data_IF_416977483460
#
_entry.id   IF_416977483460
#
_cell.length_a   1.000
_cell.length_b   1.000
_cell.length_c   1.000
_cell.angle_alpha   90.00
_cell.angle_beta   90.00
_cell.angle_gamma   90.00
#
_symmetry.space_group_name_H-M   'P 1'
#
loop_
_entity.id
_entity.type
_entity.pdbx_description
1 polymer ?
2 non-polymer ?
3 non-polymer ?
4 water ?
#
# COMPACT_ATOMS: atom_id res chain seq x y z
N UNK A 1 19.37 -2.72 -14.27
CA UNK A 1 19.90 -3.19 -12.96
C UNK A 1 18.78 -3.84 -12.15
N UNK A 2 19.03 -4.21 -10.88
CA UNK A 2 17.97 -4.76 -10.05
C UNK A 2 16.99 -3.61 -9.80
N UNK A 3 15.76 -3.95 -9.45
CA UNK A 3 14.79 -2.95 -8.93
C UNK A 3 15.27 -2.54 -7.55
N UNK A 4 15.05 -1.28 -7.22
CA UNK A 4 15.43 -0.77 -5.92
C UNK A 4 14.21 -0.80 -4.98
N UNK A 5 14.42 -1.18 -3.74
CA UNK A 5 13.34 -1.36 -2.74
C UNK A 5 13.77 -0.86 -1.38
N UNK A 6 12.83 -0.38 -0.60
CA UNK A 6 13.05 0.03 0.81
C UNK A 6 12.09 -0.70 1.71
N UNK A 7 12.54 -1.18 2.85
CA UNK A 7 11.69 -1.67 3.93
C UNK A 7 11.04 -0.50 4.66
N UNK A 8 9.77 -0.61 4.93
CA UNK A 8 9.03 0.46 5.61
C UNK A 8 7.74 -0.03 6.24
N UNK A 9 7.18 0.74 7.12
CA UNK A 9 5.83 0.61 7.63
C UNK A 9 5.04 1.83 7.17
N UNK A 10 3.74 1.67 7.20
CA UNK A 10 2.81 2.76 6.91
C UNK A 10 1.88 2.92 8.09
N UNK A 11 1.51 4.16 8.41
CA UNK A 11 0.36 4.41 9.31
C UNK A 11 -0.53 5.47 8.67
N UNK A 12 -1.83 5.37 8.92
CA UNK A 12 -2.82 6.33 8.37
C UNK A 12 -2.70 7.63 9.20
N UNK A 13 -3.41 8.65 8.76
CA UNK A 13 -3.23 10.00 9.34
C UNK A 13 -3.86 10.05 10.73
N UNK A 14 -4.57 9.02 11.16
CA UNK A 14 -4.96 8.84 12.60
C UNK A 14 -3.98 7.99 13.35
N UNK A 15 -2.83 7.71 12.78
CA UNK A 15 -1.74 6.96 13.35
C UNK A 15 -2.24 5.54 13.64
N UNK A 16 -3.13 5.02 12.81
CA UNK A 16 -3.46 3.56 12.84
C UNK A 16 -2.41 2.80 12.06
N UNK A 17 -1.90 1.73 12.62
CA UNK A 17 -0.95 0.77 12.06
C UNK A 17 -1.73 -0.29 11.27
N UNK A 18 -0.98 -0.94 10.36
CA UNK A 18 -1.52 -1.97 9.43
C UNK A 18 -1.03 -3.33 9.87
N UNK A 19 -1.90 -4.33 9.97
CA UNK A 19 -1.44 -5.70 10.36
C UNK A 19 -2.18 -6.75 9.52
N UNK A 20 -1.53 -7.89 9.29
CA UNK A 20 -2.17 -9.14 8.79
C UNK A 20 -2.95 -9.79 9.93
N UNK A 21 -4.23 -10.10 9.71
CA UNK A 21 -5.12 -10.70 10.74
C UNK A 21 -5.89 -11.91 10.19
N UNK A 22 -5.55 -12.37 8.99
CA UNK A 22 -6.27 -13.46 8.30
C UNK A 22 -5.75 -13.68 6.88
N UNK A 23 -6.07 -14.82 6.24
CA UNK A 23 -5.57 -15.10 4.89
C UNK A 23 -5.90 -13.95 3.93
N UNK A 24 -4.87 -13.23 3.48
CA UNK A 24 -4.97 -12.13 2.48
C UNK A 24 -5.79 -10.98 3.08
N UNK A 25 -5.80 -10.86 4.41
CA UNK A 25 -6.57 -9.82 5.16
C UNK A 25 -5.59 -8.80 5.74
N UNK A 26 -5.89 -7.51 5.58
CA UNK A 26 -5.07 -6.38 6.06
C UNK A 26 -6.00 -5.39 6.77
N UNK A 27 -5.71 -5.07 8.03
CA UNK A 27 -6.60 -4.24 8.89
C UNK A 27 -5.81 -3.08 9.49
N UNK A 28 -6.51 -2.01 9.88
CA UNK A 28 -5.86 -0.85 10.49
C UNK A 28 -6.39 -0.69 11.93
N UNK A 29 -5.46 -0.59 12.81
CA UNK A 29 -5.85 -0.36 14.22
C UNK A 29 -4.77 0.43 14.90
N UNK A 30 -5.24 1.06 15.99
CA UNK A 30 -4.36 1.79 16.89
C UNK A 30 -3.48 0.79 17.64
N UNK A 31 -2.17 0.92 17.60
CA UNK A 31 -1.17 -0.01 18.16
C UNK A 31 -0.12 0.85 18.80
N UNK A 32 0.39 0.41 19.95
CA UNK A 32 1.54 1.04 20.58
C UNK A 32 2.17 0.01 21.51
N UNK A 33 3.45 0.15 21.76
CA UNK A 33 4.17 -0.76 22.69
C UNK A 33 4.41 -2.12 22.06
N UNK A 34 4.32 -3.17 22.87
CA UNK A 34 4.76 -4.52 22.42
C UNK A 34 3.97 -4.88 21.16
N UNK A 35 2.67 -4.60 21.13
CA UNK A 35 1.77 -5.07 20.05
C UNK A 35 2.25 -4.49 18.69
N UNK A 36 3.17 -3.51 18.67
CA UNK A 36 3.62 -2.88 17.39
C UNK A 36 4.42 -3.87 16.54
N UNK A 37 4.98 -4.91 17.12
CA UNK A 37 5.66 -5.96 16.33
C UNK A 37 4.66 -6.59 15.36
N UNK A 38 3.35 -6.49 15.58
CA UNK A 38 2.33 -7.13 14.72
C UNK A 38 2.24 -6.38 13.38
N UNK A 39 2.71 -5.16 13.32
CA UNK A 39 2.48 -4.39 12.09
C UNK A 39 3.20 -5.00 10.89
N UNK A 40 2.69 -4.76 9.71
CA UNK A 40 3.22 -5.32 8.48
C UNK A 40 4.39 -4.44 8.08
N UNK A 41 5.46 -5.08 7.70
CA UNK A 41 6.58 -4.43 7.04
C UNK A 41 6.49 -4.66 5.54
N UNK A 42 6.52 -3.56 4.83
CA UNK A 42 6.48 -3.55 3.36
C UNK A 42 7.87 -3.50 2.79
N UNK A 43 8.04 -4.06 1.61
CA UNK A 43 9.13 -3.71 0.72
C UNK A 43 8.51 -2.85 -0.35
N UNK A 44 8.83 -1.58 -0.38
CA UNK A 44 8.33 -0.60 -1.36
C UNK A 44 9.32 -0.60 -2.48
N UNK A 45 8.94 -1.07 -3.66
CA UNK A 45 9.80 -1.11 -4.87
C UNK A 45 9.51 0.13 -5.71
N UNK A 46 10.53 0.70 -6.35
CA UNK A 46 10.39 1.89 -7.18
C UNK A 46 10.35 1.41 -8.62
N UNK A 47 9.20 1.44 -9.24
CA UNK A 47 8.92 0.66 -10.46
C UNK A 47 8.80 1.58 -11.67
N UNK A 48 8.71 0.98 -12.84
CA UNK A 48 8.42 1.69 -14.10
C UNK A 48 7.03 2.30 -14.05
N UNK A 49 6.93 3.53 -14.53
CA UNK A 49 5.65 4.20 -14.72
C UNK A 49 5.84 5.70 -14.89
N UNK A 50 4.78 6.39 -15.27
CA UNK A 50 4.75 7.88 -15.32
C UNK A 50 5.10 8.46 -13.94
N UNK A 51 5.98 9.47 -13.90
CA UNK A 51 6.62 9.96 -12.66
C UNK A 51 6.74 11.47 -12.75
N UNK A 52 6.54 12.16 -11.64
CA UNK A 52 6.85 13.61 -11.48
C UNK A 52 7.45 13.85 -10.10
N UNK A 53 7.75 15.09 -9.74
CA UNK A 53 8.56 15.35 -8.53
C UNK A 53 7.87 14.73 -7.33
N UNK A 54 6.55 14.85 -7.27
CA UNK A 54 5.83 14.47 -6.02
C UNK A 54 4.93 13.24 -6.24
N UNK A 55 5.01 12.62 -7.43
CA UNK A 55 4.24 11.41 -7.84
C UNK A 55 5.22 10.32 -8.30
N UNK A 56 5.33 9.24 -7.54
CA UNK A 56 6.40 8.23 -7.76
C UNK A 56 5.75 6.86 -7.83
N UNK A 57 5.89 6.13 -8.93
CA UNK A 57 5.22 4.82 -9.05
C UNK A 57 5.96 3.81 -8.19
N UNK A 58 5.20 3.08 -7.35
CA UNK A 58 5.78 2.06 -6.45
C UNK A 58 4.96 0.78 -6.53
N UNK A 59 5.53 -0.32 -6.10
CA UNK A 59 4.78 -1.50 -5.71
C UNK A 59 4.97 -1.70 -4.22
N UNK A 60 3.96 -2.28 -3.62
CA UNK A 60 3.95 -2.56 -2.16
C UNK A 60 3.88 -4.07 -1.96
N UNK A 61 5.01 -4.72 -1.74
CA UNK A 61 5.07 -6.13 -1.36
C UNK A 61 5.20 -6.28 0.13
N UNK A 62 4.81 -7.40 0.70
CA UNK A 62 5.11 -7.69 2.11
C UNK A 62 6.55 -8.15 2.19
N UNK A 63 7.28 -7.69 3.20
CA UNK A 63 8.74 -7.99 3.29
C UNK A 63 8.97 -9.51 3.35
N UNK A 64 9.79 -9.96 2.38
CA UNK A 64 10.26 -11.37 2.14
C UNK A 64 9.05 -12.30 2.10
N UNK A 65 7.97 -11.80 1.51
CA UNK A 65 6.79 -12.65 1.15
C UNK A 65 6.52 -12.40 -0.31
N UNK A 66 6.01 -13.41 -1.00
CA UNK A 66 5.63 -13.24 -2.42
C UNK A 66 4.16 -12.84 -2.44
N UNK A 67 3.90 -11.68 -1.85
CA UNK A 67 2.55 -11.12 -1.74
C UNK A 67 2.66 -9.63 -2.00
N UNK A 68 1.79 -9.14 -2.83
CA UNK A 68 1.78 -7.72 -3.26
C UNK A 68 0.36 -7.21 -3.12
N UNK A 69 0.23 -5.93 -2.74
CA UNK A 69 -1.05 -5.25 -2.92
C UNK A 69 -1.30 -5.08 -4.39
N UNK A 70 -2.55 -5.28 -4.80
CA UNK A 70 -2.92 -5.12 -6.21
C UNK A 70 -4.36 -4.61 -6.29
N UNK A 71 -4.66 -4.02 -7.43
CA UNK A 71 -5.96 -3.40 -7.69
C UNK A 71 -6.59 -4.12 -8.86
N UNK A 72 -7.73 -4.74 -8.61
CA UNK A 72 -8.44 -5.44 -9.71
C UNK A 72 -9.92 -5.12 -9.58
N UNK A 73 -10.65 -5.36 -10.67
CA UNK A 73 -12.10 -5.37 -10.55
C UNK A 73 -12.59 -6.64 -9.86
N UNK A 74 -13.45 -6.51 -8.86
CA UNK A 74 -14.09 -7.68 -8.23
C UNK A 74 -15.57 -7.36 -8.14
N UNK A 75 -16.45 -8.26 -8.61
CA UNK A 75 -17.91 -8.00 -8.69
C UNK A 75 -18.07 -6.59 -9.28
N UNK A 76 -17.30 -6.32 -10.32
CA UNK A 76 -17.37 -5.08 -11.13
C UNK A 76 -16.96 -3.83 -10.37
N UNK A 77 -16.22 -3.94 -9.28
CA UNK A 77 -15.74 -2.72 -8.59
C UNK A 77 -14.21 -2.77 -8.46
N UNK A 78 -13.52 -1.64 -8.55
CA UNK A 78 -12.09 -1.57 -8.20
C UNK A 78 -11.94 -1.96 -6.73
N UNK A 79 -11.10 -2.96 -6.48
CA UNK A 79 -10.84 -3.42 -5.11
C UNK A 79 -9.34 -3.63 -4.92
N UNK A 80 -8.97 -3.55 -3.65
CA UNK A 80 -7.61 -3.83 -3.17
C UNK A 80 -7.59 -5.28 -2.76
N UNK A 81 -6.58 -6.02 -3.18
CA UNK A 81 -6.35 -7.39 -2.71
C UNK A 81 -4.88 -7.58 -2.44
N UNK A 82 -4.55 -8.56 -1.60
CA UNK A 82 -3.19 -9.13 -1.58
C UNK A 82 -3.18 -10.23 -2.64
N UNK A 83 -2.13 -10.28 -3.46
CA UNK A 83 -2.02 -11.25 -4.55
C UNK A 83 -0.67 -11.95 -4.42
N UNK A 84 -0.71 -13.28 -4.52
CA UNK A 84 0.47 -14.18 -4.54
C UNK A 84 1.16 -14.10 -5.92
N UNK A 85 2.50 -14.09 -5.97
CA UNK A 85 3.27 -14.11 -7.22
C UNK A 85 4.31 -15.21 -7.17
N UNK A 86 4.91 -15.45 -8.31
CA UNK A 86 6.02 -16.41 -8.40
C UNK A 86 7.24 -15.78 -7.75
N UNK A 87 7.78 -16.31 -6.65
CA UNK A 87 8.87 -15.65 -5.95
C UNK A 87 10.18 -15.61 -6.75
N UNK A 88 10.27 -16.39 -7.82
CA UNK A 88 11.47 -16.34 -8.70
C UNK A 88 11.50 -15.05 -9.51
N UNK A 89 10.36 -14.41 -9.75
CA UNK A 89 10.21 -13.36 -10.77
C UNK A 89 9.97 -11.98 -10.15
N UNK A 90 9.88 -11.89 -8.82
CA UNK A 90 9.46 -10.62 -8.15
C UNK A 90 10.46 -10.33 -7.04
N UNK A 91 10.70 -9.06 -6.70
CA UNK A 91 10.12 -7.95 -7.40
C UNK A 91 10.84 -7.75 -8.72
N UNK A 92 10.23 -6.95 -9.55
CA UNK A 92 10.90 -6.55 -10.81
C UNK A 92 10.60 -5.10 -11.07
N UNK A 93 11.38 -4.51 -11.97
CA UNK A 93 11.22 -3.08 -12.27
C UNK A 93 9.92 -2.85 -13.02
N UNK A 94 9.57 -3.69 -13.98
CA UNK A 94 8.36 -3.57 -14.81
C UNK A 94 7.23 -4.37 -14.17
N UNK A 95 6.74 -3.87 -13.04
CA UNK A 95 5.58 -4.55 -12.39
C UNK A 95 4.35 -4.31 -13.25
N UNK A 96 3.48 -5.31 -13.29
CA UNK A 96 2.19 -5.23 -13.98
C UNK A 96 1.33 -4.12 -13.37
N UNK A 97 0.46 -3.48 -14.13
CA UNK A 97 -0.17 -2.22 -13.70
C UNK A 97 -1.02 -2.42 -12.45
N UNK A 98 -1.63 -3.58 -12.26
CA UNK A 98 -2.50 -3.81 -11.09
C UNK A 98 -1.69 -3.65 -9.79
N UNK A 99 -0.38 -3.80 -9.84
CA UNK A 99 0.50 -3.74 -8.65
C UNK A 99 1.01 -2.32 -8.43
N UNK A 100 0.80 -1.39 -9.34
CA UNK A 100 1.46 -0.08 -9.26
C UNK A 100 0.53 0.93 -8.57
N UNK A 101 1.13 1.64 -7.65
CA UNK A 101 0.49 2.78 -6.97
C UNK A 101 1.34 4.00 -7.25
N UNK A 102 0.67 5.11 -7.46
CA UNK A 102 1.35 6.41 -7.49
C UNK A 102 1.44 6.96 -6.07
N UNK A 103 2.63 7.00 -5.52
CA UNK A 103 2.88 7.54 -4.17
C UNK A 103 2.98 9.05 -4.34
N UNK A 104 2.03 9.75 -3.81
CA UNK A 104 1.86 11.21 -3.98
C UNK A 104 2.17 11.88 -2.65
N UNK A 105 3.05 12.86 -2.64
CA UNK A 105 3.44 13.56 -1.40
C UNK A 105 2.78 14.93 -1.44
N UNK A 106 1.75 15.17 -0.62
CA UNK A 106 1.14 16.54 -0.46
C UNK A 106 1.19 16.90 1.03
N UNK A 107 1.78 18.06 1.35
CA UNK A 107 1.74 18.63 2.72
C UNK A 107 2.16 17.55 3.72
N UNK A 108 3.33 16.96 3.50
CA UNK A 108 4.02 16.09 4.47
C UNK A 108 3.23 14.82 4.74
N UNK A 109 2.26 14.48 3.88
CA UNK A 109 1.48 13.22 3.94
C UNK A 109 1.61 12.52 2.59
N UNK A 110 1.38 11.22 2.60
CA UNK A 110 1.46 10.40 1.37
C UNK A 110 0.07 9.89 1.07
N UNK A 111 -0.24 9.81 -0.20
CA UNK A 111 -1.43 9.11 -0.68
C UNK A 111 -0.92 8.06 -1.66
N UNK A 112 -1.63 6.95 -1.79
CA UNK A 112 -1.25 5.89 -2.74
C UNK A 112 -2.46 5.72 -3.66
N UNK A 113 -2.36 6.29 -4.84
CA UNK A 113 -3.39 6.17 -5.88
C UNK A 113 -3.13 4.92 -6.72
N UNK A 114 -4.15 4.14 -7.03
CA UNK A 114 -4.00 3.06 -8.02
C UNK A 114 -3.55 3.62 -9.37
N UNK A 115 -2.49 3.11 -9.97
CA UNK A 115 -2.09 3.49 -11.35
C UNK A 115 -3.20 2.95 -12.25
N UNK A 116 -3.76 1.80 -11.97
CA UNK A 116 -4.78 1.16 -12.86
C UNK A 116 -6.09 1.93 -12.81
N UNK A 117 -6.49 2.46 -11.66
CA UNK A 117 -7.82 3.04 -11.45
C UNK A 117 -7.61 4.47 -10.96
N UNK A 118 -7.54 5.46 -11.88
CA UNK A 118 -7.29 6.83 -11.47
C UNK A 118 -8.30 7.31 -10.41
N UNK A 119 -7.79 8.00 -9.38
CA UNK A 119 -8.53 8.62 -8.31
C UNK A 119 -9.17 7.61 -7.38
N UNK A 120 -8.67 6.38 -7.39
CA UNK A 120 -8.90 5.35 -6.36
C UNK A 120 -7.63 5.24 -5.50
N UNK A 121 -7.82 5.20 -4.20
CA UNK A 121 -6.72 5.33 -3.23
C UNK A 121 -6.77 4.25 -2.20
N UNK A 122 -5.60 3.79 -1.77
CA UNK A 122 -5.51 2.98 -0.53
C UNK A 122 -6.14 3.81 0.62
N UNK A 123 -7.07 3.20 1.31
CA UNK A 123 -7.96 3.85 2.28
C UNK A 123 -8.12 3.02 3.54
N UNK A 124 -8.33 3.71 4.66
CA UNK A 124 -8.73 3.04 5.89
C UNK A 124 -10.01 3.68 6.40
N UNK A 125 -10.71 2.93 7.22
CA UNK A 125 -11.88 3.47 7.94
C UNK A 125 -11.46 4.19 9.21
N UNK A 126 -12.34 5.08 9.70
CA UNK A 126 -12.09 5.68 11.03
C UNK A 126 -12.24 4.65 12.16
N UNK A 127 -13.15 3.70 12.01
CA UNK A 127 -13.35 2.61 12.97
C UNK A 127 -12.11 1.74 13.09
N UNK A 128 -11.89 1.17 14.26
CA UNK A 128 -10.77 0.27 14.60
C UNK A 128 -11.03 -1.11 13.97
N UNK A 129 -9.95 -1.76 13.53
CA UNK A 129 -9.91 -3.18 13.14
C UNK A 129 -10.77 -3.46 11.92
N UNK A 130 -10.80 -2.55 10.94
CA UNK A 130 -11.54 -2.73 9.69
C UNK A 130 -10.51 -2.88 8.55
N UNK A 131 -10.92 -3.50 7.45
CA UNK A 131 -10.03 -3.77 6.32
C UNK A 131 -9.45 -2.47 5.76
N UNK A 132 -8.23 -2.59 5.27
CA UNK A 132 -7.67 -1.61 4.31
C UNK A 132 -8.33 -1.86 2.96
N UNK A 133 -8.71 -0.83 2.23
CA UNK A 133 -9.50 -1.02 1.02
C UNK A 133 -9.15 0.00 -0.02
N UNK A 134 -9.68 -0.17 -1.21
CA UNK A 134 -9.51 0.85 -2.24
C UNK A 134 -10.76 1.72 -2.28
N UNK A 135 -10.57 3.01 -2.12
CA UNK A 135 -11.71 3.93 -2.01
C UNK A 135 -11.65 4.87 -3.16
N UNK A 136 -12.82 5.25 -3.71
CA UNK A 136 -12.94 5.96 -5.01
C UNK A 136 -12.88 7.47 -4.88
N UNK A 137 -12.40 7.97 -3.75
CA UNK A 137 -12.13 9.43 -3.62
C UNK A 137 -11.01 9.62 -2.60
N UNK A 138 -10.25 10.72 -2.71
CA UNK A 138 -9.37 11.27 -1.64
C UNK A 138 -10.18 12.34 -0.89
N UNK A 139 -11.52 12.31 -0.97
CA UNK A 139 -12.46 13.13 -0.18
C UNK A 139 -13.12 12.30 0.93
N UNK A 140 -13.88 12.95 1.84
CA UNK A 140 -14.92 12.33 2.70
C UNK A 140 -14.42 11.86 4.07
N UNK A 141 -15.12 10.89 4.67
CA UNK A 141 -14.90 10.40 6.06
C UNK A 141 -13.78 9.35 6.12
N UNK A 142 -13.57 8.57 5.05
CA UNK A 142 -12.47 7.58 5.05
C UNK A 142 -11.12 8.27 4.92
N UNK A 143 -10.08 7.59 5.36
CA UNK A 143 -8.73 8.14 5.46
C UNK A 143 -7.95 7.68 4.23
N UNK A 144 -7.30 8.62 3.56
CA UNK A 144 -6.51 8.35 2.33
C UNK A 144 -5.11 8.88 2.50
N UNK A 145 -4.71 9.38 3.66
CA UNK A 145 -3.40 9.98 3.90
C UNK A 145 -2.63 9.06 4.86
N UNK A 146 -1.36 8.92 4.63
CA UNK A 146 -0.46 8.05 5.40
C UNK A 146 0.84 8.74 5.65
N UNK A 147 1.59 8.22 6.63
CA UNK A 147 3.01 8.46 6.76
C UNK A 147 3.78 7.16 6.65
N UNK A 148 5.03 7.25 6.21
CA UNK A 148 5.94 6.09 6.07
C UNK A 148 6.96 6.19 7.20
N UNK A 149 7.33 5.04 7.73
CA UNK A 149 8.47 4.91 8.69
C UNK A 149 9.44 3.99 7.99
N UNK A 150 10.70 4.34 7.95
CA UNK A 150 11.76 3.53 7.37
C UNK A 150 12.16 2.48 8.42
N UNK A 151 12.39 1.26 7.94
CA UNK A 151 12.77 0.07 8.74
C UNK A 151 14.18 -0.35 8.29
N UNK A 152 15.00 -0.85 9.21
CA UNK A 152 16.33 -1.45 8.89
C UNK A 152 16.14 -2.60 7.90
X LIG B 1 14.65 -6.59 -12.76
X LIG B 1 14.87 -8.00 -13.05
X LIG B 1 15.65 -5.78 -13.45
X LIG B 1 13.34 -6.22 -13.23
X LIG B 1 14.75 -6.38 -11.33
X LIG C 1 -0.11 -11.27 -15.73
X LIG C 1 0.60 -11.34 -14.46
X LIG C 1 0.84 -11.44 -16.80
X LIG C 1 -1.10 -12.33 -15.76
X LIG C 1 -0.76 -9.97 -15.88
X LIG D 1 -10.45 -8.14 3.10
X LIG D 1 -11.16 -8.59 4.32
X LIG D 1 -9.17 -7.57 3.23
X LIG D 1 -8.39 -7.11 2.01
X LIG D 1 -7.29 -6.22 2.54
X LIG D 1 -6.52 -5.64 1.33
X LIG D 1 -13.26 -8.72 5.56
X LIG D 1 -12.69 -8.32 4.28
X LIG D 1 -8.67 -7.41 4.36
X LIG D 1 -13.22 -9.07 3.04
X LIG D 1 -12.65 -8.37 1.81
X LIG D 1 -11.10 -8.43 1.78
X LIG D 1 -5.99 -6.64 0.57
X LIG D 1 -5.52 -4.83 1.71
X LIG D 1 -7.26 -4.93 0.47
#
# INVERSE_FOLDING_TARGET
>A
APVRSLNCTLRDSQQKSLVMSGPYELKALHLQGQDMEQQVVFSMSFVQGEESNDKIPVALGLKEKNLYLSCVLKDDKPTLQLESVDPKNYPKKKMEKRFVFNKIEINNKLEFESAQFPNWYISTSQAENMPVFLGGTKGGQDITDFTMQFVSS
>B hetero
1 SO4 S O1 O2 O3 O4
>C hetero
1 SO4 S O1 O2 O3 O4
>D hetero
1 S8G N1 C4 C5 C6 C7 C8 N C O C1 C2 C3 F F1 F2
#
